data_IF_640913633049
#
_entry.id   IF_640913633049
#
_cell.length_a   1.000
_cell.length_b   1.000
_cell.length_c   1.000
_cell.angle_alpha   90.00
_cell.angle_beta   90.00
_cell.angle_gamma   90.00
#
_symmetry.space_group_name_H-M   'P 1'
#
loop_
_entity.id
_entity.type
_entity.pdbx_description
1 polymer ?
#
# COMPACT_ATOMS: atom_id res chain seq x y z
N UNK A 1 -10.16 -25.20 -25.79
CA UNK A 1 -9.09 -24.26 -25.10
C UNK A 1 -8.82 -23.28 -25.53
N UNK A 2 -9.40 -21.81 -25.07
CA UNK A 2 -9.32 -20.50 -25.57
C UNK A 2 -8.01 -19.82 -25.99
N UNK A 3 -8.18 -19.03 -26.53
CA UNK A 3 -6.26 -18.46 -26.34
C UNK A 3 -5.64 -17.74 -25.78
N UNK A 4 -4.84 -17.47 -25.56
CA UNK A 4 -3.97 -16.47 -24.90
C UNK A 4 -4.82 -15.40 -25.02
N UNK A 5 -4.91 -14.68 -26.32
CA UNK A 5 -5.47 -13.38 -26.75
C UNK A 5 -7.18 -13.18 -25.99
N UNK A 6 -7.62 -14.02 -25.94
CA UNK A 6 -8.94 -14.23 -25.33
C UNK A 6 -9.05 -14.37 -23.67
N UNK A 7 -7.68 -14.87 -23.17
CA UNK A 7 -7.61 -14.83 -22.16
C UNK A 7 -7.35 -13.69 -21.26
N UNK A 8 -6.59 -13.23 -22.27
CA UNK A 8 -5.92 -11.63 -21.41
C UNK A 8 -7.13 -10.65 -21.82
N UNK A 9 -8.20 -10.95 -22.60
CA UNK A 9 -9.11 -9.92 -23.18
C UNK A 9 -10.17 -10.00 -21.71
N UNK A 10 -10.78 -10.89 -21.27
CA UNK A 10 -11.78 -11.29 -20.00
C UNK A 10 -10.82 -10.72 -19.02
N UNK A 11 -9.50 -10.86 -18.82
CA UNK A 11 -9.16 -10.70 -17.42
C UNK A 11 -8.61 -9.08 -17.44
N UNK A 12 -8.60 -8.30 -18.43
CA UNK A 12 -8.57 -6.90 -18.53
C UNK A 12 -9.50 -5.94 -18.45
N UNK A 13 -10.72 -6.85 -18.91
CA UNK A 13 -11.81 -6.17 -19.13
C UNK A 13 -13.24 -6.92 -18.91
N UNK A 14 -13.63 -7.30 -18.09
CA UNK A 14 -15.18 -8.40 -17.91
C UNK A 14 -15.99 -7.60 -18.53
N UNK A 15 -16.31 -6.38 -19.05
CA UNK A 15 -17.57 -6.05 -19.79
C UNK A 15 -17.37 -6.45 -21.11
N UNK A 16 -16.16 -6.71 -21.80
CA UNK A 16 -16.63 -7.47 -23.33
C UNK A 16 -16.57 -8.76 -22.78
N UNK A 17 -16.77 -9.47 -21.96
CA UNK A 17 -17.67 -10.76 -21.73
C UNK A 17 -19.41 -10.88 -21.79
N UNK A 18 -19.93 -11.52 -22.29
CA UNK A 18 -21.07 -12.01 -21.85
C UNK A 18 -21.22 -13.26 -21.67
N UNK A 19 -22.63 -13.53 -21.15
CA UNK A 19 -22.81 -14.81 -20.44
C UNK A 19 -24.50 -15.02 -20.99
N UNK A 20 -24.31 -16.09 -21.94
CA UNK A 20 -25.77 -16.43 -22.25
C UNK A 20 -25.53 -18.24 -21.65
N UNK A 21 -26.66 -18.40 -20.85
CA UNK A 21 -26.77 -19.67 -20.45
C UNK A 21 -25.30 -20.36 -19.93
N UNK A 22 -24.88 -21.23 -20.42
CA UNK A 22 -23.53 -22.02 -20.22
C UNK A 22 -22.68 -21.34 -21.50
N UNK A 23 -22.96 -20.71 -22.19
CA UNK A 23 -21.84 -20.20 -22.86
C UNK A 23 -21.11 -18.51 -22.51
N UNK A 24 -20.30 -18.66 -22.49
CA UNK A 24 -19.36 -17.10 -23.02
C UNK A 24 -19.27 -16.86 -23.92
N UNK A 25 -19.31 -15.46 -24.18
CA UNK A 25 -18.71 -14.69 -25.63
C UNK A 25 -17.79 -13.60 -25.10
N UNK A 26 -16.45 -13.47 -25.49
CA UNK A 26 -15.58 -12.51 -25.70
C UNK A 26 -15.25 -12.31 -27.22
N UNK A 27 -15.22 -10.81 -27.42
CA UNK A 27 -14.29 -10.51 -28.42
C UNK A 27 -14.80 -11.12 -29.77
N UNK A 28 -16.18 -11.81 -29.87
CA UNK A 28 -16.99 -12.83 -30.88
C UNK A 28 -16.23 -14.55 -30.65
N UNK A 29 -15.46 -14.97 -29.87
CA UNK A 29 -15.39 -16.04 -29.44
C UNK A 29 -15.86 -17.05 -28.42
N UNK A 30 -16.90 -17.60 -28.78
CA UNK A 30 -17.84 -18.33 -27.89
C UNK A 30 -16.82 -19.55 -27.14
N UNK A 31 -16.95 -19.72 -26.03
CA UNK A 31 -16.81 -20.65 -25.44
C UNK A 31 -17.18 -21.51 -23.58
N UNK A 32 -17.15 -22.20 -23.31
CA UNK A 32 -17.75 -22.51 -22.01
C UNK A 32 -16.93 -22.45 -20.59
N UNK A 33 -16.97 -22.51 -19.50
CA UNK A 33 -16.25 -22.57 -18.33
C UNK A 33 -15.32 -24.08 -18.48
N UNK A 34 -15.50 -25.28 -19.02
CA UNK A 34 -14.63 -26.07 -18.73
C UNK A 34 -13.44 -26.07 -19.90
N UNK A 35 -13.65 -24.89 -21.06
CA UNK A 35 -12.91 -24.42 -22.27
C UNK A 35 -12.00 -23.29 -21.51
N UNK A 36 -11.57 -22.74 -20.34
CA UNK A 36 -11.01 -21.73 -19.93
C UNK A 36 -10.05 -22.51 -19.35
N UNK A 37 -8.43 -22.59 -19.20
CA UNK A 37 -7.59 -22.81 -19.10
C UNK A 37 -7.59 -22.46 -17.59
N UNK A 38 -6.90 -23.38 -16.77
CA UNK A 38 -6.77 -23.00 -15.45
C UNK A 38 -5.11 -21.92 -15.38
N UNK A 39 -5.28 -21.11 -14.47
CA UNK A 39 -3.89 -20.20 -14.29
C UNK A 39 -2.87 -20.87 -13.45
N UNK A 40 -2.08 -21.46 -13.97
CA UNK A 40 -0.92 -22.28 -13.37
C UNK A 40 0.41 -21.73 -12.72
N UNK A 41 0.91 -21.75 -11.77
CA UNK A 41 2.05 -20.64 -11.07
C UNK A 41 3.15 -20.55 -11.87
N UNK A 42 3.39 -21.33 -12.74
CA UNK A 42 4.79 -21.54 -13.08
C UNK A 42 5.31 -19.67 -14.12
N UNK A 43 4.78 -19.07 -14.44
CA UNK A 43 4.47 -17.44 -14.83
C UNK A 43 4.01 -16.64 -14.29
N UNK A 44 4.06 -16.52 -12.74
CA UNK A 44 3.46 -15.78 -11.64
C UNK A 44 4.39 -14.65 -11.60
N UNK A 45 3.98 -13.66 -11.24
CA UNK A 45 5.24 -12.42 -10.79
C UNK A 45 5.18 -12.68 -9.21
N UNK A 46 6.27 -12.65 -8.62
CA UNK A 46 6.22 -12.08 -7.08
C UNK A 46 6.20 -11.22 -6.44
N UNK A 47 5.35 -10.53 -5.50
CA UNK A 47 5.15 -8.96 -5.14
C UNK A 47 6.01 -8.98 -4.42
N UNK A 48 7.16 -8.22 -4.74
CA UNK A 48 8.33 -7.72 -4.41
C UNK A 48 8.48 -6.47 -4.08
N UNK A 49 9.14 -5.48 -3.64
CA UNK A 49 9.75 -4.37 -3.79
C UNK A 49 11.22 -4.39 -3.92
N UNK A 50 11.02 -3.25 -5.18
CA UNK A 50 12.57 -2.99 -5.25
C UNK A 50 12.93 -1.12 -4.91
N UNK A 51 14.02 -1.16 -4.39
CA UNK A 51 14.21 0.26 -4.08
C UNK A 51 13.22 0.94 -3.63
N UNK A 52 12.17 0.43 -2.18
CA UNK A 52 11.01 0.98 -2.33
C UNK A 52 10.07 1.29 -3.03
N UNK A 53 9.90 0.35 -3.49
CA UNK A 53 9.05 0.81 -5.02
C UNK A 53 8.08 -0.69 -5.30
N UNK A 54 6.76 -0.39 -5.35
CA UNK A 54 6.33 -2.11 -5.61
C UNK A 54 5.72 -2.10 -6.83
N UNK A 55 5.87 -2.84 -8.10
CA UNK A 55 5.60 -2.28 -9.54
C UNK A 55 4.20 -3.86 -9.97
N UNK A 56 3.86 -3.12 -9.54
CA UNK A 56 2.23 -4.48 -10.29
C UNK A 56 2.06 -4.16 -11.65
N UNK A 57 2.70 -3.57 -12.68
CA UNK A 57 2.34 -3.04 -13.45
C UNK A 57 1.18 -3.19 -14.45
N UNK A 58 0.83 -3.52 -15.95
CA UNK A 58 -0.23 -3.17 -16.73
C UNK A 58 -0.27 -4.75 -17.16
N UNK A 59 -1.38 -5.48 -16.74
CA UNK A 59 -1.95 -6.77 -17.40
C UNK A 59 -0.81 -7.99 -17.10
N UNK A 60 -0.67 -8.14 -15.94
CA UNK A 60 0.26 -8.70 -15.21
C UNK A 60 -0.41 -9.45 -13.94
N UNK A 61 0.10 -11.37 -13.76
CA UNK A 61 -0.56 -12.08 -12.78
C UNK A 61 0.86 -12.76 -12.39
N UNK A 62 0.36 -12.41 -10.63
CA UNK A 62 0.80 -12.62 -9.49
C UNK A 62 0.64 -13.78 -8.56
N UNK A 63 1.66 -13.58 -7.65
CA UNK A 63 1.13 -14.67 -6.60
C UNK A 63 1.86 -13.91 -5.37
N UNK A 64 0.86 -14.35 -4.46
CA UNK A 64 0.64 -13.93 -3.27
C UNK A 64 0.57 -14.60 -2.48
N UNK A 65 1.39 -15.29 -1.16
CA UNK A 65 1.71 -16.74 -0.07
C UNK A 65 1.30 -15.95 0.80
N UNK A 66 0.12 -16.55 1.88
CA UNK A 66 0.14 -15.69 3.22
C UNK A 66 0.25 -16.49 4.12
N UNK A 67 0.17 -15.97 5.18
CA UNK A 67 0.75 -16.31 6.68
C UNK A 67 0.91 -17.88 6.99
N UNK A 68 -0.30 -18.53 6.05
CA UNK A 68 -0.13 -20.21 6.29
C UNK A 68 0.11 -20.69 5.59
N UNK A 69 0.94 -20.10 4.35
CA UNK A 69 1.25 -20.98 3.33
C UNK A 69 0.48 -20.74 2.02
N UNK A 70 -1.05 -20.34 1.93
CA UNK A 70 -1.65 -20.29 1.07
C UNK A 70 -1.32 -19.82 -0.02
N UNK A 71 -1.49 -19.84 -1.27
CA UNK A 71 -1.22 -19.22 -2.65
C UNK A 71 -1.87 -18.91 -3.47
N UNK A 72 -2.74 -17.54 -3.96
CA UNK A 72 -3.13 -16.60 -4.25
C UNK A 72 -2.82 -16.12 -5.33
N UNK A 73 -3.74 -16.49 -6.46
CA UNK A 73 -3.31 -15.64 -7.46
C UNK A 73 -3.89 -14.69 -7.97
N UNK A 74 -3.19 -13.39 -8.39
CA UNK A 74 -4.11 -12.13 -8.38
C UNK A 74 -3.87 -11.91 -10.09
N UNK A 75 -4.27 -10.80 -10.71
CA UNK A 75 -4.51 -9.96 -11.84
C UNK A 75 -4.36 -8.53 -11.30
N UNK A 76 -3.66 -7.48 -12.34
CA UNK A 76 -3.67 -6.17 -12.01
C UNK A 76 -4.01 -6.03 -13.81
N UNK A 77 -4.68 -4.76 -13.52
CA UNK A 77 -5.48 -3.75 -14.89
C UNK A 77 -5.24 -2.58 -14.55
N UNK A 78 -5.73 -1.59 -15.33
CA UNK A 78 -5.69 -0.55 -15.61
C UNK A 78 -5.77 0.62 -14.63
N UNK A 79 -7.10 -0.38 -13.55
CA UNK A 79 -7.77 -0.12 -12.48
C UNK A 79 -7.33 0.00 -11.31
N UNK A 80 -6.85 -0.67 -11.14
CA UNK A 80 -6.30 -1.77 -10.07
C UNK A 80 -5.75 -3.30 -9.86
N UNK A 81 -5.88 -4.09 -8.82
CA UNK A 81 -5.28 -5.25 -8.64
C UNK A 81 -6.34 -6.21 -7.96
N UNK A 82 -6.53 -7.21 -8.29
CA UNK A 82 -7.72 -8.24 -7.49
C UNK A 82 -7.60 -9.67 -8.30
N UNK A 83 -8.94 -10.64 -8.45
CA UNK A 83 -9.31 -11.68 -8.71
C UNK A 83 -8.92 -11.69 -9.82
N UNK A 84 -8.53 -13.04 -10.66
CA UNK A 84 -8.72 -13.19 -12.04
C UNK A 84 -10.16 -13.69 -12.64
N UNK A 85 -10.82 -12.94 -13.38
CA UNK A 85 -11.77 -13.07 -13.69
C UNK A 85 -12.20 -14.13 -14.45
N UNK A 86 -10.75 -14.53 -15.23
CA UNK A 86 -11.31 -16.24 -15.79
C UNK A 86 -11.17 -17.59 -14.59
N UNK A 87 -10.54 -17.39 -14.13
CA UNK A 87 -10.58 -18.23 -12.56
C UNK A 87 -12.16 -18.02 -11.83
N UNK A 88 -12.99 -16.84 -12.00
CA UNK A 88 -13.99 -17.04 -11.26
C UNK A 88 -14.95 -17.32 -12.37
N UNK A 89 -14.71 -17.39 -13.44
CA UNK A 89 -15.63 -17.55 -14.49
C UNK A 89 -15.61 -19.32 -14.59
N UNK A 90 -14.87 -19.83 -14.41
CA UNK A 90 -14.13 -20.88 -14.35
C UNK A 90 -15.43 -22.20 -12.81
N UNK A 91 -15.25 -21.00 -12.14
CA UNK A 91 -16.01 -21.46 -10.93
C UNK A 91 -15.09 -21.67 -9.57
N UNK A 92 -14.36 -21.13 -9.69
CA UNK A 92 -12.87 -21.11 -8.33
C UNK A 92 -14.21 -20.30 -7.54
N UNK A 93 -14.33 -21.15 -5.82
CA UNK A 93 -14.40 -20.06 -5.02
C UNK A 93 -14.09 -18.68 -4.82
N UNK A 94 -14.78 -17.83 -4.27
CA UNK A 94 -14.45 -16.24 -3.41
C UNK A 94 -13.43 -16.61 -2.37
N UNK A 95 -12.21 -15.90 -2.50
CA UNK A 95 -11.10 -16.06 -1.80
C UNK A 95 -11.25 -14.77 -1.28
N UNK A 96 -11.91 -14.44 0.14
CA UNK A 96 -11.64 -13.16 1.17
C UNK A 96 -10.19 -13.07 1.62
N UNK A 97 -8.76 -13.65 1.44
CA UNK A 97 -7.58 -13.30 1.93
C UNK A 97 -7.48 -12.84 0.42
N UNK A 98 -7.21 -13.20 -0.60
CA UNK A 98 -7.05 -12.40 -2.16
C UNK A 98 -7.53 -11.42 -2.01
N UNK A 99 -8.53 -10.99 -2.01
CA UNK A 99 -9.65 -9.80 -2.31
C UNK A 99 -9.23 -8.70 -0.58
N UNK A 100 -8.97 -9.44 0.16
CA UNK A 100 -8.38 -8.09 1.32
C UNK A 100 -7.03 -8.01 1.59
N UNK A 101 -6.07 -8.71 0.22
CA UNK A 101 -4.85 -8.27 0.23
C UNK A 101 -4.96 -7.63 -0.84
N UNK A 102 -5.50 -7.48 -2.25
CA UNK A 102 -5.20 -7.06 -2.84
C UNK A 102 -6.12 -5.66 -2.75
N UNK A 103 -6.90 -5.46 -2.44
CA UNK A 103 -8.12 -4.11 -1.61
C UNK A 103 -7.08 -2.98 -0.69
N UNK A 104 -6.18 -3.90 0.01
CA UNK A 104 -5.07 -3.10 0.56
C UNK A 104 -4.38 -2.37 -0.18
N UNK A 105 -3.35 -2.84 -1.37
CA UNK A 105 -2.64 -2.29 -2.50
C UNK A 105 -3.60 -1.05 -3.32
N UNK A 106 -5.11 -1.48 -3.46
CA UNK A 106 -5.93 -0.25 -4.27
C UNK A 106 -5.72 0.82 -3.50
N UNK A 107 -6.08 0.48 -2.14
CA UNK A 107 -6.40 1.82 -0.76
C UNK A 107 -5.05 2.60 -1.04
N UNK A 108 -3.52 1.97 -1.54
CA UNK A 108 -2.47 2.93 -1.25
C UNK A 108 -2.20 3.69 -2.63
N UNK A 109 -2.78 3.44 -3.78
CA UNK A 109 -3.39 4.10 -5.16
C UNK A 109 -4.05 5.05 -4.70
N UNK A 110 -4.86 5.24 -3.50
CA UNK A 110 -5.38 6.85 -3.50
C UNK A 110 -4.19 7.92 -2.54
N UNK A 111 -4.81 8.73 -2.98
CA UNK A 111 -3.88 10.10 -2.48
C UNK A 111 -3.71 10.12 -1.06
N UNK A 112 -4.98 9.93 -0.60
CA UNK A 112 -5.23 9.67 1.31
C UNK A 112 -5.32 8.04 1.89
N UNK A 113 -4.59 7.51 2.23
CA UNK A 113 -4.33 6.23 2.40
C UNK A 113 -5.20 5.99 3.90
N UNK A 114 -6.30 7.36 4.54
CA UNK A 114 -7.23 6.71 5.77
C UNK A 114 -7.80 5.53 5.52
N UNK A 115 -8.17 5.04 4.68
CA UNK A 115 -9.34 3.69 4.49
C UNK A 115 -8.24 2.68 4.97
N UNK A 116 -7.25 2.51 4.62
CA UNK A 116 -5.70 1.72 5.24
C UNK A 116 -6.02 1.39 6.32
N UNK A 117 -5.76 2.63 7.54
CA UNK A 117 -6.66 2.76 8.37
C UNK A 117 -7.49 2.00 9.39
N UNK A 118 -8.48 2.72 8.79
CA UNK A 118 -9.74 2.23 8.72
C UNK A 118 -10.19 0.73 8.74
N UNK A 119 -9.51 0.03 8.24
CA UNK A 119 -9.91 -1.09 7.37
C UNK A 119 -8.79 -2.83 7.81
N UNK A 120 -7.63 -1.94 8.17
CA UNK A 120 -6.90 -2.53 8.79
C UNK A 120 -5.78 -2.67 9.36
N UNK A 121 -5.44 -3.93 10.45
CA UNK A 121 -4.34 -3.47 11.93
C UNK A 121 -3.06 -2.92 11.46
N UNK A 122 -3.10 -2.22 12.54
CA UNK A 122 -1.59 -2.05 11.92
C UNK A 122 -0.54 -3.48 11.88
N UNK A 123 -0.72 -4.21 12.58
CA UNK A 123 -0.22 -5.79 12.43
C UNK A 123 -0.75 -6.17 11.21
N UNK A 124 -1.37 -6.12 10.41
CA UNK A 124 -1.56 -7.06 9.38
C UNK A 124 -1.12 -5.64 8.29
N UNK A 125 -1.07 -4.25 8.39
CA UNK A 125 -0.30 -3.40 7.56
C UNK A 125 1.27 -3.90 7.51
N UNK A 126 1.65 -3.41 8.38
CA UNK A 126 3.21 -3.99 9.17
C UNK A 126 3.60 -5.86 8.29
N UNK A 127 2.56 -6.53 8.54
CA UNK A 127 2.83 -7.76 7.89
C UNK A 127 2.81 -8.00 6.53
N UNK A 128 1.78 -6.86 5.78
CA UNK A 128 1.83 -6.89 3.99
C UNK A 128 3.05 -5.76 3.59
N UNK A 129 3.69 -5.11 4.44
CA UNK A 129 4.75 -4.33 4.11
C UNK A 129 5.70 -4.92 3.87
N UNK A 130 6.55 -5.81 5.19
CA UNK A 130 7.55 -7.13 5.82
C UNK A 130 6.97 -8.06 4.18
N UNK A 131 6.36 -8.19 4.04
CA UNK A 131 5.93 -9.38 2.91
C UNK A 131 6.40 -9.01 1.61
N UNK A 132 6.11 -7.65 1.29
CA UNK A 132 6.63 -7.10 0.14
C UNK A 132 7.77 -6.70 0.13
N UNK A 133 8.49 -6.54 1.25
CA UNK A 133 10.05 -6.39 1.28
C UNK A 133 9.92 -4.47 1.34
N UNK A 134 9.28 -3.82 1.64
CA UNK A 134 9.43 -2.61 2.25
C UNK A 134 9.38 -1.87 2.84
N UNK A 135 10.79 -1.11 3.15
CA UNK A 135 11.30 -0.30 4.57
C UNK A 135 10.27 0.76 4.85
N UNK A 136 10.65 1.12 6.53
CA UNK A 136 10.49 2.62 6.78
C UNK A 136 11.13 3.36 5.89
N UNK A 137 10.03 4.43 5.53
CA UNK A 137 10.53 6.07 4.82
C UNK A 137 9.30 6.18 3.78
N UNK A 138 9.98 6.70 2.79
CA UNK A 138 9.32 6.78 1.43
C UNK A 138 8.65 5.38 0.49
N UNK A 139 7.83 5.09 0.44
CA UNK A 139 7.89 4.03 -1.18
C UNK A 139 6.60 4.72 -2.05
N UNK A 140 6.73 3.74 -2.72
CA UNK A 140 5.79 3.74 -4.11
C UNK A 140 5.15 3.09 -4.86
N UNK A 141 3.88 2.81 -4.74
CA UNK A 141 2.95 2.17 -5.61
C UNK A 141 2.78 2.00 -6.82
N UNK A 142 2.87 0.98 -7.58
CA UNK A 142 2.78 1.62 -9.08
C UNK A 142 2.00 0.39 -9.63
N UNK A 143 0.65 0.69 -10.75
CA UNK A 143 -0.57 -0.36 -10.99
C UNK A 143 -0.58 0.25 -12.79
N UNK A 144 0.07 -0.15 -13.62
CA UNK A 144 -0.22 0.11 -14.49
C UNK A 144 0.50 1.68 -14.97
N UNK A 145 -0.14 2.45 -15.49
CA UNK A 145 0.03 4.31 -16.00
C UNK A 145 0.06 4.96 -14.74
N UNK A 146 -0.41 4.31 -13.32
CA UNK A 146 -0.65 5.47 -12.07
C UNK A 146 0.71 4.93 -10.95
N UNK A 147 0.84 5.86 -10.19
CA UNK A 147 1.73 5.48 -9.08
C UNK A 147 1.22 6.55 -8.27
N UNK A 148 1.51 5.96 -7.09
CA UNK A 148 1.04 6.76 -5.54
C UNK A 148 2.35 6.61 -4.78
N UNK A 149 2.82 7.79 -4.24
CA UNK A 149 3.63 7.77 -3.12
C UNK A 149 3.12 7.83 -1.67
N UNK A 150 3.81 6.99 -0.86
CA UNK A 150 3.31 7.68 0.63
C UNK A 150 4.03 7.36 1.54
N UNK A 151 4.18 6.82 2.91
CA UNK A 151 5.12 7.40 3.71
C UNK A 151 4.88 6.14 5.15
N UNK A 152 6.08 5.02 5.32
CA UNK A 152 5.98 4.06 6.21
C UNK A 152 6.42 4.66 7.46
N UNK A 153 5.92 4.53 8.53
CA UNK A 153 6.25 4.81 9.96
C UNK A 153 6.57 3.57 10.81
N UNK A 154 7.67 3.83 11.17
CA UNK A 154 8.05 2.98 12.75
C UNK A 154 7.34 3.30 14.03
N UNK A 155 6.43 4.35 13.44
CA UNK A 155 5.54 4.84 14.74
C UNK A 155 4.78 3.85 15.48
N UNK A 156 4.47 3.84 17.03
CA UNK A 156 3.99 3.32 17.45
C UNK A 156 1.97 3.50 17.97
N UNK A 157 2.30 5.53 17.93
CA UNK A 157 1.30 5.70 18.44
C UNK A 157 0.36 6.26 17.27
N UNK A 158 0.56 6.37 16.23
CA UNK A 158 -0.43 6.86 14.94
C UNK A 158 -0.16 5.83 14.02
N UNK A 159 -1.30 6.43 12.94
CA UNK A 159 -1.24 5.36 11.10
C UNK A 159 0.09 4.84 11.23
N UNK A 160 0.58 3.71 10.56
CA UNK A 160 2.06 3.64 10.22
C UNK A 160 2.44 3.82 8.77
N UNK A 161 1.47 4.52 7.87
CA UNK A 161 0.96 4.87 6.81
C UNK A 161 0.38 6.28 6.76
N UNK A 162 1.29 7.36 6.33
CA UNK A 162 0.89 8.34 6.10
C UNK A 162 0.76 8.63 4.50
N UNK A 163 0.23 9.74 3.50
CA UNK A 163 0.66 10.61 2.45
C UNK A 163 1.40 11.19 2.66
N UNK A 164 2.01 10.95 1.76
CA UNK A 164 3.23 12.41 1.25
C UNK A 164 2.97 13.47 1.71
N UNK A 165 1.67 14.18 0.98
CA UNK A 165 0.98 15.33 1.79
C UNK A 165 0.88 15.62 3.00
N UNK A 166 0.88 14.43 3.97
CA UNK A 166 0.04 14.89 5.57
C UNK A 166 2.10 14.87 5.97
N UNK A 167 2.97 13.99 5.36
CA UNK A 167 3.85 13.85 5.45
C UNK A 167 4.75 15.54 5.31
N UNK A 168 4.55 16.33 4.36
CA UNK A 168 5.17 17.40 3.97
C UNK A 168 4.95 18.61 4.66
N UNK A 169 3.27 18.30 4.79
CA UNK A 169 2.65 18.88 5.70
C UNK A 169 3.44 19.05 7.29
N UNK A 170 3.63 18.11 8.02
CA UNK A 170 3.93 17.81 9.37
C UNK A 170 5.47 18.12 9.32
N UNK A 171 5.96 17.86 8.49
CA UNK A 171 7.29 18.62 8.07
C UNK A 171 7.86 20.08 7.99
N UNK A 172 7.14 20.60 7.06
CA UNK A 172 7.17 21.95 7.12
C UNK A 172 6.89 22.84 8.79
N UNK A 173 5.75 22.09 9.55
CA UNK A 173 5.39 22.19 10.83
C UNK A 173 6.77 22.49 11.73
N UNK A 174 7.55 21.68 11.36
CA UNK A 174 8.92 21.36 12.75
C UNK A 174 10.24 21.81 11.68
N UNK A 175 10.12 22.13 10.65
CA UNK A 175 11.43 22.33 10.16
C UNK A 175 11.72 23.86 9.80
N UNK A 176 10.04 25.14 9.41
CA UNK A 176 10.13 26.13 8.69
C UNK A 176 8.72 26.69 9.87
N UNK A 177 8.98 26.72 10.80
CA UNK A 177 7.47 27.56 11.92
C UNK A 177 6.25 26.63 11.78
N UNK A 178 5.60 26.90 12.52
CA UNK A 178 4.67 26.32 12.76
C UNK A 178 3.78 26.45 14.10
N UNK A 179 2.75 26.28 14.86
CA UNK A 179 2.13 26.32 16.51
C UNK A 179 2.72 24.95 16.80
N UNK A 180 3.45 24.12 16.68
CA UNK A 180 3.48 22.55 17.21
C UNK A 180 4.80 22.44 17.82
N UNK A 181 5.70 23.12 18.01
CA UNK A 181 6.98 23.35 18.72
C UNK A 181 7.08 24.79 19.60
N UNK A 182 5.67 26.02 19.45
CA UNK A 182 5.52 27.27 19.92
C UNK A 182 5.90 27.08 21.82
N UNK A 183 4.96 25.70 22.18
CA UNK A 183 5.18 25.63 23.92
C UNK A 183 6.79 24.81 24.35
N UNK A 184 7.48 24.99 23.70
CA UNK A 184 9.04 24.28 23.65
C UNK A 184 9.67 25.36 23.63
N UNK A 185 10.70 24.68 24.85
CA UNK A 185 12.01 26.12 24.56
C UNK A 185 13.16 25.76 23.70
N UNK A 186 13.60 26.59 23.68
CA UNK A 186 14.62 26.55 22.50
C UNK A 186 15.95 25.61 23.45
N UNK A 187 16.48 24.73 22.88
CA UNK A 187 17.79 24.22 23.23
C UNK A 187 16.85 22.56 23.57
N UNK A 188 15.19 22.85 23.70
CA UNK A 188 14.92 21.22 24.46
C UNK A 188 15.14 20.03 22.78
N UNK A 189 15.20 19.04 23.50
CA UNK A 189 15.85 17.79 22.65
C UNK A 189 14.58 17.07 22.04
N UNK A 190 14.70 16.79 21.28
CA UNK A 190 13.74 15.97 20.14
C UNK A 190 14.15 14.56 19.92
N UNK A 191 13.57 13.79 19.48
CA UNK A 191 14.28 12.28 19.59
C UNK A 191 13.69 11.94 17.94
N UNK A 192 14.31 11.44 17.00
CA UNK A 192 13.89 10.52 15.66
C UNK A 192 14.58 9.34 15.73
N UNK A 193 13.87 8.17 15.96
CA UNK A 193 14.91 7.04 16.45
C UNK A 193 16.07 7.01 17.27
N UNK A 194 17.02 6.83 16.72
CA UNK A 194 18.56 6.75 17.99
C UNK A 194 19.14 8.29 17.22
N UNK A 195 18.79 9.27 16.91
CA UNK A 195 18.73 11.08 16.22
C UNK A 195 18.20 11.69 17.22
N UNK A 196 19.03 12.99 17.82
CA UNK A 196 18.49 13.95 18.84
C UNK A 196 18.37 15.28 17.68
N UNK A 197 17.44 16.03 18.00
CA UNK A 197 17.28 17.18 17.15
C UNK A 197 17.26 18.44 18.65
N UNK A 198 17.61 19.53 18.45
CA UNK A 198 17.87 20.54 19.39
C UNK A 198 17.03 21.39 18.77
N UNK A 199 15.97 22.08 19.56
CA UNK A 199 15.10 22.82 19.13
C UNK A 199 16.01 24.17 18.68
N UNK A 200 15.83 24.75 18.08
CA UNK A 200 16.19 26.24 17.72
C UNK A 200 15.67 27.57 18.31
N UNK A 201 16.18 28.42 18.60
CA UNK A 201 15.34 29.79 18.77
C UNK A 201 14.24 29.95 17.95
N UNK A 202 14.33 29.90 17.11
CA UNK A 202 13.19 30.32 16.26
C UNK A 202 11.84 28.85 15.83
N UNK A 203 11.86 28.01 17.35
CA UNK A 203 11.12 26.99 17.46
C UNK A 203 11.19 25.73 16.00
N UNK A 204 12.66 25.66 15.22
CA UNK A 204 12.09 24.64 14.44
C UNK A 204 13.45 23.84 14.54
N UNK A 205 13.67 22.37 13.95
CA UNK A 205 14.12 21.49 13.72
C UNK A 205 15.08 21.51 12.26
N UNK A 206 16.19 21.02 12.63
CA UNK A 206 17.19 20.58 11.61
C UNK A 206 16.67 19.28 11.21
N UNK A 207 15.88 18.96 10.66
CA UNK A 207 15.58 17.76 10.27
C UNK A 207 15.71 17.30 8.83
N UNK A 208 16.60 16.19 8.18
CA UNK A 208 16.42 15.86 6.62
C UNK A 208 15.17 15.70 6.53
N UNK A 209 14.42 15.71 5.23
CA UNK A 209 13.32 15.46 4.52
C UNK A 209 13.49 13.68 3.98
N UNK A 210 12.48 13.06 4.81
CA UNK A 210 12.54 11.82 4.55
C UNK A 210 12.62 11.16 6.23
N UNK A 211 13.02 11.92 7.03
CA UNK A 211 13.23 11.16 8.43
C UNK A 211 11.62 10.87 9.03
N UNK A 212 11.76 9.79 9.92
CA UNK A 212 10.18 9.30 10.21
C UNK A 212 9.80 10.00 11.62
N UNK A 213 9.35 11.35 10.85
CA UNK A 213 8.59 12.76 11.67
C UNK A 213 7.66 12.12 12.44
N UNK A 214 7.07 11.04 12.12
CA UNK A 214 6.17 10.27 13.15
C UNK A 214 6.16 9.48 14.06
N UNK A 215 7.83 9.05 13.98
CA UNK A 215 8.19 7.99 15.39
C UNK A 215 9.02 9.26 15.83
N UNK A 216 8.49 10.88 15.82
CA UNK A 216 9.38 11.79 17.19
C UNK A 216 8.89 11.34 18.40
N UNK A 217 9.52 11.77 18.98
CA UNK A 217 9.25 11.67 20.60
C UNK A 217 10.04 13.10 21.17
N UNK A 218 9.14 13.57 21.78
CA UNK A 218 9.03 14.54 22.71
C UNK A 218 9.79 14.41 23.84
N UNK A 219 10.49 16.06 24.14
CA UNK A 219 10.70 15.88 25.66
C UNK A 219 9.91 15.78 26.86
N UNK A 220 10.42 14.69 27.65
CA UNK A 220 10.07 14.20 28.86
C UNK A 220 9.21 15.12 29.72
N UNK A 221 9.96 15.89 30.09
CA UNK A 221 9.13 16.98 31.36
C UNK A 221 8.12 17.77 30.50
N UNK A 222 7.62 17.95 29.39
CA UNK A 222 6.16 18.71 28.50
C UNK A 222 5.03 17.35 28.74
N UNK A 223 3.63 17.86 29.75
CA UNK A 223 2.43 17.10 29.54
C UNK A 223 1.43 17.67 28.68
N UNK A 224 0.95 17.63 27.51
CA UNK A 224 0.12 18.62 26.45
C UNK A 224 0.71 19.87 25.98
N UNK A 225 1.89 19.89 25.94
CA UNK A 225 2.79 20.95 25.83
C UNK A 225 3.56 21.76 26.75
N UNK A 226 2.85 21.42 28.15
CA UNK A 226 3.15 22.35 29.23
C UNK A 226 4.43 21.77 29.66
N UNK A 227 5.07 22.05 30.28
CA UNK A 227 6.24 21.83 30.93
C UNK A 227 5.87 21.56 32.35
N UNK A 228 6.00 20.29 32.61
CA UNK A 228 5.94 20.29 34.52
C UNK A 228 7.14 20.40 34.68
N UNK A 229 6.62 21.28 35.85
CA UNK A 229 7.97 21.30 36.93
C UNK A 229 7.82 20.27 37.76
N UNK A 230 9.20 19.59 38.09
CA UNK A 230 9.67 18.67 39.12
C UNK A 230 9.04 18.74 40.43
#
# INVERSE_FOLDING_TARGET
MISNSILSAMNNDISKVRKQGDIYECEGTFFTAEQIPKISGTSLNEIKAEDNIIDFGKNKYFKYVSRDGQEHCLYTDNKGIGAIVSEIMRGEPYDPVLERYASFWNYMMTKDPVYVQLSYSDEEIRGYMENAGIKNGFFTVKMGDREATQFYSATKTTSPIQSKERYDARYKNLTSGGILLDEYEAGDIFKIGNKEYVLSESHTLDIPYGEDIYNIEYPSNYKFGKKVEE
#
